data_IF_419947000632
#
_entry.id   IF_419947000632
#
_cell.length_a   1.000
_cell.length_b   1.000
_cell.length_c   1.000
_cell.angle_alpha   90.00
_cell.angle_beta   90.00
_cell.angle_gamma   90.00
#
_symmetry.space_group_name_H-M   'P 1'
#
loop_
_entity.id
_entity.type
_entity.pdbx_description
1 polymer ?
#
# COMPACT_ATOMS: atom_id res chain seq x y z
N UNK A 1 0.54 -18.23 7.55
CA UNK A 1 1.31 -17.31 8.08
C UNK A 1 0.69 -16.76 9.44
N UNK A 2 -0.28 -15.93 9.37
CA UNK A 2 -0.99 -15.44 10.72
C UNK A 2 -0.47 -16.59 11.91
N UNK A 3 -1.22 -17.66 11.76
CA UNK A 3 -1.44 -18.58 12.63
C UNK A 3 -0.23 -19.50 12.96
N UNK A 4 0.56 -19.37 12.16
CA UNK A 4 1.76 -19.96 12.66
C UNK A 4 2.97 -19.15 12.95
N UNK A 5 2.97 -17.91 13.06
CA UNK A 5 3.61 -16.54 13.51
C UNK A 5 3.23 -16.14 14.37
N UNK A 6 1.94 -15.93 14.99
CA UNK A 6 0.85 -15.32 16.00
C UNK A 6 2.15 -15.82 17.10
N UNK A 7 2.40 -14.79 17.74
CA UNK A 7 2.81 -14.81 19.20
C UNK A 7 4.10 -15.31 19.15
N UNK A 8 4.78 -15.88 17.98
CA UNK A 8 6.23 -16.52 18.27
C UNK A 8 6.85 -15.25 17.03
N UNK A 9 6.77 -14.31 16.28
CA UNK A 9 7.81 -13.62 15.91
C UNK A 9 6.82 -12.08 15.71
N UNK A 10 7.80 -11.09 15.17
CA UNK A 10 6.56 -10.06 14.52
C UNK A 10 6.85 -10.30 13.16
N UNK A 11 5.70 -9.45 13.02
CA UNK A 11 5.29 -9.73 11.23
C UNK A 11 4.92 -8.24 11.06
N UNK A 12 6.05 -7.48 9.99
CA UNK A 12 5.57 -6.33 9.40
C UNK A 12 4.75 -6.63 8.11
N UNK A 13 3.54 -5.51 7.91
CA UNK A 13 2.94 -5.48 6.65
C UNK A 13 2.46 -4.19 6.49
N UNK A 14 2.81 -4.19 5.06
CA UNK A 14 2.14 -2.68 4.50
C UNK A 14 0.92 -2.94 3.77
N UNK A 15 0.08 -2.06 3.31
CA UNK A 15 -1.26 -2.34 2.93
C UNK A 15 -1.74 -0.77 2.60
N UNK A 16 -2.04 -0.47 1.54
CA UNK A 16 -3.01 1.05 0.61
C UNK A 16 -4.05 0.57 1.21
N UNK A 17 -4.97 -0.09 2.29
CA UNK A 17 -6.35 -0.04 2.60
C UNK A 17 -5.79 -0.41 4.30
N UNK A 18 -7.19 0.24 5.05
CA UNK A 18 -7.55 -0.05 6.48
C UNK A 18 -7.51 -1.27 6.64
N UNK A 19 -7.69 -2.07 7.87
CA UNK A 19 -7.84 -2.94 8.51
C UNK A 19 -9.30 -3.74 8.16
N UNK A 20 -10.19 -2.59 8.51
CA UNK A 20 -11.94 -3.12 8.24
C UNK A 20 -12.04 -3.17 6.55
N UNK A 21 -11.53 -2.70 5.99
CA UNK A 21 -11.33 -3.01 4.54
C UNK A 21 -10.84 -4.48 4.20
N UNK A 22 -10.01 -5.02 4.87
CA UNK A 22 -9.42 -6.58 4.51
C UNK A 22 -9.99 -7.17 4.31
N UNK A 23 -11.01 -7.79 5.27
CA UNK A 23 -12.17 -9.01 5.19
C UNK A 23 -12.81 -8.78 4.36
N UNK A 24 -13.53 -7.86 3.49
CA UNK A 24 -14.30 -8.26 2.26
C UNK A 24 -13.84 -8.17 1.06
N UNK A 25 -12.22 -7.80 1.03
CA UNK A 25 -11.38 -8.23 -0.38
C UNK A 25 -10.80 -9.99 -0.19
N UNK A 26 -11.00 -10.51 1.01
CA UNK A 26 -10.96 -11.93 0.73
C UNK A 26 -11.36 -12.89 -0.11
N UNK A 27 -10.91 -13.73 -0.45
CA UNK A 27 -11.38 -14.62 -1.56
C UNK A 27 -12.39 -15.48 -0.62
N UNK A 28 -12.10 -15.55 0.81
CA UNK A 28 -13.50 -16.36 1.77
C UNK A 28 -12.95 -15.69 3.15
N UNK A 29 -13.89 -14.39 2.63
CA UNK A 29 -14.44 -13.51 4.28
C UNK A 29 -14.29 -14.85 5.58
N UNK A 30 -14.84 -16.21 5.46
CA UNK A 30 -15.33 -16.81 6.60
C UNK A 30 -13.79 -17.40 7.37
N UNK A 31 -13.29 -18.01 6.51
CA UNK A 31 -11.93 -18.36 6.72
C UNK A 31 -10.61 -17.41 7.26
N UNK A 32 -11.20 -16.06 6.54
CA UNK A 32 -9.90 -15.16 6.61
C UNK A 32 -10.50 -14.42 8.07
N UNK A 33 -11.72 -14.37 8.57
CA UNK A 33 -12.01 -13.83 9.98
C UNK A 33 -10.86 -13.77 11.16
N UNK A 34 -11.04 -14.91 11.39
CA UNK A 34 -9.95 -15.56 12.75
C UNK A 34 -8.62 -14.98 12.07
N UNK A 35 -7.77 -15.20 11.01
CA UNK A 35 -6.73 -14.23 10.81
C UNK A 35 -6.65 -13.11 11.10
N UNK A 36 -7.43 -12.50 10.40
CA UNK A 36 -7.54 -11.03 9.95
C UNK A 36 -7.84 -10.35 11.81
N UNK A 37 -8.57 -10.97 12.33
CA UNK A 37 -9.18 -10.57 14.03
C UNK A 37 -7.06 -10.67 14.87
N UNK A 38 -6.78 -11.94 14.58
CA UNK A 38 -5.32 -11.94 15.11
C UNK A 38 -4.50 -11.21 15.01
N UNK A 39 -4.72 -10.72 13.68
CA UNK A 39 -3.64 -9.93 12.89
C UNK A 39 -3.31 -8.43 13.46
N UNK A 40 -4.66 -7.98 13.53
CA UNK A 40 -4.70 -6.39 13.97
C UNK A 40 -4.56 -6.24 15.68
N UNK A 41 -5.43 -7.40 16.66
CA UNK A 41 -5.27 -7.83 17.88
C UNK A 41 -4.40 -7.25 18.82
N UNK A 42 -3.20 -7.31 17.78
CA UNK A 42 -1.80 -7.38 18.57
C UNK A 42 -1.07 -6.04 17.81
N UNK A 43 -1.35 -5.77 16.43
CA UNK A 43 -0.43 -4.78 15.79
C UNK A 43 -0.34 -3.15 16.24
N UNK A 44 0.42 -2.53 15.60
CA UNK A 44 0.25 -1.31 16.27
C UNK A 44 0.29 -0.56 14.62
N UNK A 45 -0.73 0.10 14.17
CA UNK A 45 -1.11 0.72 12.98
C UNK A 45 -0.34 1.85 12.85
N UNK A 46 0.55 2.19 11.57
CA UNK A 46 1.06 3.21 10.97
C UNK A 46 0.56 3.71 9.92
N UNK A 47 -0.37 4.83 10.01
CA UNK A 47 -0.73 5.28 9.05
C UNK A 47 -0.16 6.39 8.23
N UNK A 48 0.70 6.12 6.76
CA UNK A 48 1.09 6.85 6.33
C UNK A 48 0.82 7.86 5.01
N UNK A 49 1.04 8.97 5.59
CA UNK A 49 -0.10 10.00 4.64
C UNK A 49 0.94 11.07 3.26
N UNK A 50 0.41 11.36 2.83
CA UNK A 50 1.19 12.54 1.60
C UNK A 50 1.38 12.05 0.57
N UNK A 51 1.99 12.78 -0.46
CA UNK A 51 2.14 12.28 -1.99
C UNK A 51 3.24 10.93 -2.50
N UNK A 52 2.86 10.41 -3.61
CA UNK A 52 3.48 9.21 -3.86
C UNK A 52 5.00 9.68 -4.03
N UNK A 53 6.00 8.64 -3.49
CA UNK A 53 7.39 8.86 -3.81
C UNK A 53 7.74 8.85 -5.38
N UNK A 54 6.71 8.12 -6.21
CA UNK A 54 6.80 7.72 -7.43
C UNK A 54 6.92 8.42 -8.27
N UNK A 55 6.11 10.16 -7.79
CA UNK A 55 6.13 11.46 -8.48
C UNK A 55 8.00 11.82 -9.09
N UNK A 56 8.17 11.68 -7.79
CA UNK A 56 9.73 12.30 -7.59
C UNK A 56 11.21 11.88 -8.79
N UNK A 57 10.57 10.35 -8.61
CA UNK A 57 11.73 9.58 -9.05
C UNK A 57 11.16 9.34 -10.54
N UNK A 58 10.20 10.49 -11.12
CA UNK A 58 9.81 10.17 -12.68
C UNK A 58 10.88 11.08 -13.21
N UNK A 59 11.51 10.28 -14.67
CA UNK A 59 12.35 10.86 -15.82
C UNK A 59 11.29 12.37 -15.89
N UNK A 60 12.13 13.42 -15.48
CA UNK A 60 11.66 14.83 -16.04
C UNK A 60 11.66 14.30 -17.75
N UNK A 61 10.70 14.10 -18.77
CA UNK A 61 10.87 14.49 -20.56
C UNK A 61 11.30 16.08 -19.77
N UNK A 62 12.95 16.93 -20.54
CA UNK A 62 12.81 18.28 -20.50
C UNK A 62 11.99 18.35 -22.01
N UNK A 63 10.84 18.88 -22.05
CA UNK A 63 10.31 19.19 -23.27
C UNK A 63 10.55 21.06 -23.21
N UNK A 64 11.90 20.66 -23.60
CA UNK A 64 12.01 22.19 -23.69
C UNK A 64 11.41 22.87 -24.86
N UNK A 65 11.02 24.15 -25.05
CA UNK A 65 10.05 24.73 -25.76
C UNK A 65 10.28 24.53 -27.54
N UNK A 66 9.50 23.89 -27.82
CA UNK A 66 9.29 23.95 -29.32
C UNK A 66 9.03 25.23 -29.90
N UNK A 67 10.44 25.23 -30.29
CA UNK A 67 10.87 26.65 -31.03
C UNK A 67 9.57 26.35 -32.42
N UNK A 68 9.07 27.03 -32.35
CA UNK A 68 8.14 27.37 -33.96
C UNK A 68 8.95 28.43 -34.65
N UNK A 69 9.96 28.09 -35.53
CA UNK A 69 10.39 28.93 -36.73
C UNK A 69 9.69 28.53 -38.03
N UNK A 70 8.73 29.13 -38.03
CA UNK A 70 8.06 29.08 -39.81
C UNK A 70 8.42 30.57 -40.08
N UNK A 71 9.33 30.20 -41.25
CA UNK A 71 9.70 31.86 -41.70
C UNK A 71 8.69 31.65 -42.32
N UNK A 72 8.10 33.15 -42.77
CA UNK A 72 6.81 33.53 -43.69
C UNK A 72 7.58 33.97 -45.31
#
# INVERSE_FOLDING_TARGET
LVVTRHQRASTVLTSNRSPDEWLPIMTDPLLAQSAVDRLTSTAHELVIEGQSYRRRQKPSVDTGPATNDHPQ
#
